data_IF_220696561834
#
_entry.id   IF_220696561834
#
_cell.length_a   1.000
_cell.length_b   1.000
_cell.length_c   1.000
_cell.angle_alpha   90.00
_cell.angle_beta   90.00
_cell.angle_gamma   90.00
#
_symmetry.space_group_name_H-M   'P 1'
#
loop_
_entity.id
_entity.type
_entity.pdbx_description
1 polymer ?
#
# COMPACT_ATOMS: atom_id res chain seq x y z
N UNK A 1 -32.58 54.59 47.31
CA UNK A 1 -32.55 54.53 49.01
C UNK A 1 -31.90 53.05 49.11
N UNK A 2 -30.62 53.03 49.59
CA UNK A 2 -30.16 52.45 51.15
C UNK A 2 -29.63 51.28 51.00
N UNK A 3 -28.72 51.04 50.73
CA UNK A 3 -27.27 50.47 51.96
C UNK A 3 -27.87 49.10 52.26
N UNK A 4 -25.98 48.30 52.14
CA UNK A 4 -24.84 48.85 53.81
C UNK A 4 -24.67 47.60 52.69
N UNK A 5 -23.10 47.51 52.30
CA UNK A 5 -21.77 47.79 53.10
C UNK A 5 -21.12 46.65 54.22
N UNK A 6 -19.86 46.36 54.07
CA UNK A 6 -19.24 45.78 54.95
C UNK A 6 -18.92 44.31 54.94
N UNK A 7 -17.69 43.89 54.89
CA UNK A 7 -16.64 44.27 55.18
C UNK A 7 -15.57 42.84 55.44
N UNK A 8 -14.47 43.04 55.05
CA UNK A 8 -13.38 41.83 55.29
C UNK A 8 -13.26 40.80 56.23
N UNK A 9 -12.93 39.92 56.10
CA UNK A 9 -11.32 39.34 56.23
C UNK A 9 -10.50 38.50 55.40
N UNK A 10 -9.61 38.92 54.87
CA UNK A 10 -8.35 37.27 55.03
C UNK A 10 -7.88 37.10 56.02
N UNK A 11 -7.62 35.98 56.26
CA UNK A 11 -6.24 35.54 55.35
C UNK A 11 -6.35 33.87 55.24
N UNK A 12 -5.45 33.55 54.58
CA UNK A 12 -3.98 32.26 54.81
C UNK A 12 -4.59 30.82 55.20
N UNK A 13 -4.56 30.19 53.99
CA UNK A 13 -4.18 29.05 53.92
C UNK A 13 -3.59 28.39 52.48
N UNK A 14 -2.48 28.32 52.15
CA UNK A 14 -2.06 27.51 51.04
C UNK A 14 -2.26 26.13 51.41
N UNK A 15 -2.96 25.58 50.45
CA UNK A 15 -2.63 23.80 50.18
C UNK A 15 -2.32 24.28 48.98
N UNK A 16 -1.25 24.09 48.41
CA UNK A 16 -0.49 23.43 47.17
C UNK A 16 -1.13 22.29 46.29
N UNK A 17 -1.77 22.19 45.60
CA UNK A 17 -2.47 20.45 45.26
C UNK A 17 -1.80 20.37 44.32
N UNK A 18 -0.57 19.04 44.54
CA UNK A 18 0.14 18.98 43.16
C UNK A 18 -0.48 18.92 41.99
N UNK A 19 -0.18 19.50 41.08
CA UNK A 19 -0.32 19.36 39.21
C UNK A 19 0.13 17.70 39.00
N UNK A 20 -0.85 16.98 38.71
CA UNK A 20 -0.35 16.00 38.14
C UNK A 20 0.20 16.09 36.55
N UNK A 21 1.36 15.76 36.64
CA UNK A 21 2.22 15.79 35.01
C UNK A 21 1.41 14.97 34.11
N UNK A 22 0.81 15.78 33.07
CA UNK A 22 -0.09 15.29 32.07
C UNK A 22 1.17 14.01 31.34
N UNK A 23 0.93 12.79 31.22
CA UNK A 23 1.96 11.85 30.26
C UNK A 23 1.86 12.21 29.08
N UNK A 24 3.01 12.29 28.82
CA UNK A 24 2.46 12.47 27.20
C UNK A 24 2.24 11.09 26.59
N UNK A 25 1.41 10.67 25.41
CA UNK A 25 0.76 9.87 25.06
C UNK A 25 2.16 9.24 24.22
N UNK A 26 2.54 8.21 24.69
CA UNK A 26 3.38 7.37 24.15
C UNK A 26 2.96 6.85 22.53
N UNK A 27 3.53 7.37 21.36
CA UNK A 27 3.15 6.89 20.01
C UNK A 27 4.10 5.88 20.08
N UNK A 28 3.04 4.97 20.31
CA UNK A 28 3.44 3.39 20.17
C UNK A 28 4.96 3.50 19.05
N UNK A 29 5.92 2.70 19.23
CA UNK A 29 6.83 2.83 18.04
C UNK A 29 5.88 1.54 17.37
N UNK A 30 5.68 2.19 15.85
CA UNK A 30 5.21 1.37 14.59
C UNK A 30 6.49 0.45 14.72
N UNK A 31 6.43 -0.89 15.15
CA UNK A 31 7.69 -1.56 14.70
C UNK A 31 7.82 -2.16 13.16
N UNK A 32 9.21 -2.60 12.80
CA UNK A 32 9.70 -2.61 11.61
C UNK A 32 8.93 -3.98 10.98
N UNK A 33 8.62 -4.81 12.09
CA UNK A 33 7.94 -5.60 12.05
C UNK A 33 6.56 -5.69 11.45
N UNK A 34 5.90 -4.83 11.73
CA UNK A 34 4.33 -4.63 11.09
C UNK A 34 4.59 -4.35 9.70
N UNK A 35 5.34 -3.48 9.63
CA UNK A 35 5.76 -2.93 8.04
C UNK A 35 6.07 -3.52 6.91
N UNK A 36 6.65 -5.00 7.38
CA UNK A 36 7.11 -5.81 6.62
C UNK A 36 6.05 -6.64 6.37
N UNK A 37 5.45 -7.04 7.31
CA UNK A 37 4.09 -8.11 7.35
C UNK A 37 3.01 -6.96 6.47
N UNK A 38 2.86 -5.72 6.20
CA UNK A 38 2.06 -5.28 5.45
C UNK A 38 2.32 -5.31 3.96
N UNK A 39 3.82 -5.19 4.11
CA UNK A 39 4.38 -5.57 2.13
C UNK A 39 4.18 -6.58 1.52
N UNK A 40 4.18 -7.72 2.53
CA UNK A 40 4.33 -9.10 2.21
C UNK A 40 3.21 -9.46 1.81
N UNK A 41 1.53 -9.34 2.77
CA UNK A 41 0.71 -9.01 2.59
C UNK A 41 -0.24 -8.51 1.32
N UNK A 42 0.70 -7.10 0.84
CA UNK A 42 0.06 -6.46 0.22
C UNK A 42 0.87 -7.21 -1.44
N UNK A 43 2.19 -7.95 -1.47
CA UNK A 43 2.12 -8.53 -2.40
C UNK A 43 1.42 -10.16 -2.58
N UNK A 44 1.10 -10.59 -1.53
CA UNK A 44 0.49 -11.78 -1.89
C UNK A 44 -0.90 -11.43 -2.02
N UNK A 45 -1.69 -10.47 -1.94
CA UNK A 45 -3.11 -9.99 -2.65
C UNK A 45 -3.00 -9.82 -3.80
N UNK A 46 -1.80 -9.14 -4.29
CA UNK A 46 -1.36 -9.17 -6.18
C UNK A 46 -1.34 -9.82 -6.41
N UNK A 47 -0.71 -11.10 -6.24
CA UNK A 47 -0.79 -12.17 -6.93
C UNK A 47 -1.67 -12.90 -6.83
N UNK A 48 -2.93 -13.11 -5.31
CA UNK A 48 -3.69 -13.40 -5.72
C UNK A 48 -5.03 -13.02 -6.84
N UNK A 49 -4.92 -11.74 -6.90
CA UNK A 49 -6.05 -10.86 -7.35
C UNK A 49 -5.43 -11.11 -8.93
N UNK A 50 -4.20 -11.22 -9.37
CA UNK A 50 -4.01 -11.53 -10.50
C UNK A 50 -4.32 -13.01 -11.59
N UNK A 51 -4.05 -13.58 -10.23
CA UNK A 51 -4.41 -15.03 -10.63
C UNK A 51 -6.17 -15.48 -10.47
N UNK A 52 -6.78 -14.65 -9.63
CA UNK A 52 -8.55 -14.31 -10.13
C UNK A 52 -9.18 -13.58 -11.43
N UNK A 53 -8.02 -12.68 -11.62
CA UNK A 53 -8.29 -12.26 -13.32
C UNK A 53 -8.13 -13.34 -14.08
N UNK A 54 -7.42 -14.47 -14.38
CA UNK A 54 -7.17 -15.08 -14.93
C UNK A 54 -5.41 -14.87 -15.87
N UNK A 55 -4.35 -14.46 -14.79
CA UNK A 55 -3.14 -14.25 -15.31
C UNK A 55 -2.44 -15.15 -14.49
N UNK A 56 -1.44 -15.55 -15.40
CA UNK A 56 -0.09 -16.26 -14.70
C UNK A 56 0.67 -15.09 -13.81
N UNK A 57 0.12 -15.23 -12.33
CA UNK A 57 0.69 -14.61 -11.51
C UNK A 57 2.15 -14.73 -10.22
N UNK A 58 2.81 -14.03 -10.09
CA UNK A 58 3.88 -14.76 -9.39
C UNK A 58 4.64 -13.54 -8.91
N UNK A 59 5.22 -13.49 -7.49
CA UNK A 59 6.19 -12.75 -6.81
C UNK A 59 7.45 -12.94 -6.96
N UNK A 60 8.10 -11.88 -6.64
CA UNK A 60 9.58 -11.79 -6.98
C UNK A 60 10.37 -12.22 -7.93
N UNK A 61 9.88 -11.82 -9.44
CA UNK A 61 10.30 -12.22 -10.41
C UNK A 61 11.76 -11.31 -10.88
N UNK A 62 12.55 -12.39 -11.56
CA UNK A 62 13.33 -11.24 -12.20
C UNK A 62 13.03 -11.31 -13.46
N UNK A 63 12.73 -9.55 -13.50
CA UNK A 63 12.08 -9.23 -15.19
C UNK A 63 13.60 -9.19 -16.15
N UNK A 64 14.60 -8.30 -15.44
CA UNK A 64 15.68 -8.34 -15.81
C UNK A 64 16.97 -8.57 -15.68
N UNK A 65 18.14 -7.93 -16.15
CA UNK A 65 19.50 -8.33 -15.13
C UNK A 65 19.33 -7.13 -13.64
N UNK A 66 19.71 -8.09 -12.92
CA UNK A 66 19.58 -7.05 -11.55
C UNK A 66 18.29 -6.09 -11.21
N UNK A 67 16.95 -6.52 -12.10
CA UNK A 67 15.70 -5.81 -11.70
C UNK A 67 14.78 -7.84 -11.16
N UNK A 68 14.79 -7.72 -9.25
CA UNK A 68 13.51 -8.58 -9.08
C UNK A 68 12.79 -7.44 -9.02
N UNK A 69 11.32 -8.02 -8.89
CA UNK A 69 10.25 -6.91 -8.49
C UNK A 69 9.27 -7.81 -7.63
N UNK A 70 7.76 -7.10 -6.86
CA UNK A 70 7.55 -7.89 -6.14
C UNK A 70 6.19 -8.69 -6.43
N UNK A 71 5.97 -8.09 -7.43
CA UNK A 71 4.83 -9.05 -8.28
C UNK A 71 4.96 -8.47 -9.74
N UNK A 72 4.04 -9.94 -10.48
CA UNK A 72 4.06 -9.91 -11.74
C UNK A 72 2.74 -10.71 -12.38
N UNK A 73 1.79 -9.88 -13.08
CA UNK A 73 0.57 -10.50 -13.83
C UNK A 73 1.41 -10.73 -15.34
N UNK A 74 0.98 -12.69 -16.07
CA UNK A 74 1.50 -12.16 -17.20
C UNK A 74 0.27 -12.95 -17.88
N UNK A 75 0.12 -12.33 -19.23
CA UNK A 75 -1.41 -13.32 -19.84
C UNK A 75 0.02 -13.47 -21.23
N UNK A 76 -0.29 -14.44 -21.91
CA UNK A 76 -0.04 -15.49 -23.28
C UNK A 76 -1.25 -14.48 -24.31
N UNK A 77 -0.52 -14.02 -25.35
CA UNK A 77 -1.37 -13.37 -26.25
C UNK A 77 -1.17 -14.23 -27.42
N UNK A 78 -2.10 -15.58 -27.72
CA UNK A 78 -2.36 -16.52 -28.84
C UNK A 78 -0.89 -17.16 -29.29
N UNK A 79 -0.11 -17.12 -30.44
CA UNK A 79 1.18 -17.58 -30.32
C UNK A 79 2.01 -15.97 -31.00
N UNK A 80 1.66 -14.85 -30.46
CA UNK A 80 2.56 -13.45 -30.75
C UNK A 80 3.36 -13.30 -29.88
N UNK A 81 3.29 -13.77 -28.62
CA UNK A 81 3.87 -13.81 -27.39
C UNK A 81 3.44 -13.34 -26.10
N UNK A 82 3.78 -12.33 -25.18
CA UNK A 82 3.19 -12.14 -23.55
C UNK A 82 3.06 -11.09 -23.17
N UNK A 83 1.99 -10.28 -22.47
CA UNK A 83 1.54 -9.22 -22.23
C UNK A 83 2.32 -9.47 -20.54
N UNK A 84 3.24 -8.30 -20.17
CA UNK A 84 3.86 -8.48 -18.28
C UNK A 84 3.00 -6.63 -18.14
N UNK A 85 2.61 -7.10 -16.53
CA UNK A 85 2.21 -5.79 -15.83
C UNK A 85 2.81 -6.14 -14.56
N UNK A 86 4.28 -5.62 -14.39
CA UNK A 86 4.49 -5.13 -13.15
C UNK A 86 4.49 -4.78 -12.10
N UNK A 87 4.40 -5.04 -10.60
CA UNK A 87 4.02 -4.40 -9.49
C UNK A 87 5.31 -4.33 -8.73
N UNK A 88 5.43 -3.01 -8.02
CA UNK A 88 6.71 -2.59 -6.25
C UNK A 88 5.95 -2.17 -5.56
N UNK A 89 5.65 -2.80 -4.36
CA UNK A 89 5.54 -2.35 -3.51
C UNK A 89 6.12 -1.30 -2.58
N UNK A 90 5.93 -0.29 -2.05
CA UNK A 90 6.25 0.70 -1.26
C UNK A 90 5.78 0.70 -0.19
N UNK A 91 6.47 0.52 1.38
CA UNK A 91 5.78 0.29 2.19
C UNK A 91 6.69 1.07 3.33
N UNK A 92 7.96 1.07 2.94
CA UNK A 92 9.36 1.61 3.54
C UNK A 92 10.59 2.01 2.95
N UNK A 93 11.35 2.63 3.25
CA UNK A 93 12.71 2.48 1.85
C UNK A 93 12.63 3.56 1.06
N UNK A 94 13.52 3.13 0.28
CA UNK A 94 13.94 4.56 -1.02
C UNK A 94 13.02 3.83 -1.74
N UNK A 95 12.50 5.32 -2.06
CA UNK A 95 11.35 5.67 -3.53
C UNK A 95 12.61 5.63 -4.49
N UNK A 96 13.81 6.01 -4.42
CA UNK A 96 14.45 6.02 -5.76
C UNK A 96 15.07 4.25 -6.40
N UNK A 97 14.96 3.06 -5.41
CA UNK A 97 14.94 2.02 -5.34
C UNK A 97 14.25 1.30 -6.40
N UNK A 98 12.77 1.89 -6.00
CA UNK A 98 11.60 1.13 -6.23
C UNK A 98 11.20 2.07 -7.96
N UNK A 99 11.85 3.09 -7.77
CA UNK A 99 11.85 3.94 -9.04
C UNK A 99 12.75 3.18 -10.30
N UNK A 100 13.88 2.78 -9.83
CA UNK A 100 14.92 2.16 -10.36
C UNK A 100 14.36 0.51 -11.01
N UNK A 101 14.13 -0.23 -10.35
CA UNK A 101 13.44 -1.18 -10.34
C UNK A 101 12.28 -1.22 -11.44
N UNK A 102 11.28 0.17 -11.31
CA UNK A 102 10.13 -0.61 -12.22
C UNK A 102 10.97 0.37 -14.01
N UNK A 103 11.57 1.20 -13.99
CA UNK A 103 12.92 1.46 -14.91
C UNK A 103 13.39 0.77 -15.55
N UNK A 104 13.95 -0.55 -15.00
CA UNK A 104 14.60 -1.20 -15.50
C UNK A 104 13.61 -2.54 -16.21
N UNK A 105 12.48 -2.56 -15.11
CA UNK A 105 11.14 -3.42 -15.63
C UNK A 105 10.43 -3.04 -17.23
N UNK A 106 10.59 -1.85 -17.34
CA UNK A 106 10.14 -1.14 -18.56
C UNK A 106 10.76 -1.38 -19.54
N UNK A 107 11.89 -1.65 -19.57
CA UNK A 107 13.43 -1.70 -20.83
C UNK A 107 12.62 -3.43 -21.36
N UNK A 108 12.33 -4.18 -20.80
CA UNK A 108 11.70 -5.01 -21.40
C UNK A 108 10.52 -5.18 -22.28
N UNK A 109 10.33 -5.30 -23.55
CA UNK A 109 9.68 -5.39 -24.53
C UNK A 109 8.33 -5.77 -24.07
N UNK A 110 8.07 -7.09 -23.62
CA UNK A 110 7.03 -7.60 -22.88
C UNK A 110 6.21 -6.75 -22.07
N UNK A 111 6.73 -5.97 -21.17
CA UNK A 111 6.17 -5.19 -20.25
C UNK A 111 5.35 -3.65 -20.91
N UNK A 112 4.13 -4.05 -20.62
CA UNK A 112 3.19 -2.98 -21.48
C UNK A 112 3.06 -2.20 -19.87
N UNK A 113 2.78 -2.19 -18.72
CA UNK A 113 2.74 -1.22 -17.60
C UNK A 113 3.24 -1.53 -16.47
N UNK A 114 4.11 -0.26 -15.93
CA UNK A 114 4.56 -0.53 -14.42
C UNK A 114 4.25 -0.41 -13.22
N UNK A 115 3.76 -0.66 -12.31
CA UNK A 115 2.67 -0.17 -11.61
C UNK A 115 3.45 -0.33 -10.09
N UNK A 116 3.51 1.01 -9.35
CA UNK A 116 3.65 1.54 -8.16
C UNK A 116 3.01 1.35 -7.16
N UNK A 117 2.63 0.48 -6.04
CA UNK A 117 1.60 0.23 -5.18
C UNK A 117 1.75 0.93 -3.51
N UNK A 118 1.13 2.01 -3.13
CA UNK A 118 1.60 2.56 -1.72
C UNK A 118 0.74 2.80 -1.63
N UNK A 119 0.90 3.56 0.06
CA UNK A 119 -0.25 4.55 0.46
C UNK A 119 -0.17 6.22 -0.23
N UNK A 120 -1.07 6.99 -0.22
CA UNK A 120 -1.71 7.80 -1.08
C UNK A 120 -0.35 8.83 -0.94
N UNK A 121 0.45 9.32 0.45
CA UNK A 121 1.63 10.20 0.51
C UNK A 121 2.45 9.78 -0.42
N UNK A 122 3.10 8.39 -0.19
CA UNK A 122 4.44 7.83 -0.86
C UNK A 122 3.70 7.96 -2.20
N UNK A 123 2.31 7.42 -3.01
CA UNK A 123 2.19 7.38 -4.49
C UNK A 123 2.39 9.30 -4.67
N UNK A 124 2.28 10.19 -3.90
CA UNK A 124 2.44 11.33 -4.49
C UNK A 124 4.12 11.96 -4.73
N UNK A 125 5.02 11.30 -3.94
CA UNK A 125 6.53 11.22 -4.09
C UNK A 125 6.65 10.54 -5.37
N UNK A 126 6.54 9.20 -5.60
CA UNK A 126 6.46 8.33 -6.72
C UNK A 126 6.55 9.18 -7.58
N UNK A 127 5.44 9.79 -7.96
CA UNK A 127 4.84 10.10 -8.97
C UNK A 127 5.72 11.38 -9.46
N UNK A 128 5.84 12.24 -8.88
CA UNK A 128 7.13 13.44 -8.88
C UNK A 128 8.09 13.54 -8.98
N UNK A 129 8.62 12.52 -8.61
CA UNK A 129 10.63 11.35 -8.10
C UNK A 129 10.12 10.88 -9.85
N UNK A 130 9.84 10.36 -10.28
CA UNK A 130 9.66 9.45 -11.62
C UNK A 130 9.19 10.14 -12.46
N UNK A 131 9.03 11.55 -12.55
CA UNK A 131 9.22 12.32 -14.25
C UNK A 131 10.34 12.78 -14.72
N UNK A 132 10.12 12.16 -15.93
CA UNK A 132 11.24 12.40 -16.97
C UNK A 132 12.26 11.02 -16.66
N UNK A 133 12.06 10.21 -15.62
CA UNK A 133 12.59 8.83 -15.16
C UNK A 133 11.95 8.01 -15.66
N UNK A 134 10.66 7.80 -15.37
CA UNK A 134 10.04 6.42 -16.31
C UNK A 134 9.04 7.25 -17.46
N UNK A 135 8.73 6.56 -18.13
CA UNK A 135 7.73 6.38 -19.27
C UNK A 135 6.30 6.33 -18.92
N UNK A 136 5.44 8.08 -18.70
CA UNK A 136 4.24 8.52 -17.67
C UNK A 136 3.06 7.52 -18.37
N UNK A 137 3.31 6.92 -19.69
CA UNK A 137 2.01 6.52 -20.32
C UNK A 137 2.15 5.17 -19.94
N UNK A 138 3.22 4.81 -19.25
CA UNK A 138 3.62 2.92 -18.98
C UNK A 138 3.70 3.06 -17.29
N UNK A 139 3.37 4.15 -16.38
CA UNK A 139 3.42 4.32 -15.44
C UNK A 139 2.21 4.39 -14.75
N UNK A 140 1.32 3.29 -13.83
CA UNK A 140 0.68 3.14 -13.03
C UNK A 140 0.40 3.15 -11.59
N UNK A 141 -0.10 3.80 -10.94
CA UNK A 141 -0.40 4.25 -9.55
C UNK A 141 -1.40 3.30 -9.19
N UNK A 142 -1.38 2.69 -7.60
CA UNK A 142 -2.36 2.33 -7.09
C UNK A 142 -2.24 2.24 -5.34
N UNK A 143 -3.48 2.35 -5.10
CA UNK A 143 -3.06 2.89 -3.63
C UNK A 143 -3.40 1.24 -3.12
N UNK A 144 -2.64 1.43 -1.93
CA UNK A 144 -2.59 -0.32 -0.94
C UNK A 144 -3.53 -0.34 -0.09
N UNK A 145 -4.47 0.52 0.16
CA UNK A 145 -5.76 0.01 1.06
C UNK A 145 -6.84 -0.34 -0.12
N UNK A 146 -6.93 0.25 -1.57
CA UNK A 146 -7.36 -0.19 -2.98
C UNK A 146 -7.19 -1.12 -3.07
N UNK A 147 -6.17 -2.08 -3.22
CA UNK A 147 -5.72 -3.42 -3.51
C UNK A 147 -6.46 -4.25 -2.51
N UNK A 148 -6.14 -4.19 -1.11
CA UNK A 148 -6.90 -5.02 0.23
C UNK A 148 -8.19 -4.80 -0.47
N UNK A 149 -9.26 -4.05 -0.64
CA UNK A 149 -10.43 -3.41 -1.35
C UNK A 149 -10.64 -4.89 -1.89
N UNK A 150 -10.36 -4.69 -3.29
CA UNK A 150 -10.52 -5.36 -4.71
C UNK A 150 -10.55 -6.55 -4.30
N UNK A 151 -8.99 -7.21 -3.91
CA UNK A 151 -8.86 -8.52 -3.27
C UNK A 151 -10.40 -9.43 -2.74
N UNK A 152 -10.66 -8.59 -1.75
CA UNK A 152 -11.99 -8.77 -0.93
C UNK A 152 -12.75 -8.96 -1.72
N UNK A 153 -13.36 -7.88 -2.40
CA UNK A 153 -14.14 -7.60 -3.80
C UNK A 153 -14.53 -9.26 -4.08
N UNK A 154 -13.19 -9.50 -5.09
CA UNK A 154 -13.19 -10.27 -6.17
C UNK A 154 -13.18 -11.81 -4.80
N UNK A 155 -12.96 -12.10 -4.13
CA UNK A 155 -12.78 -13.37 -3.03
C UNK A 155 -14.23 -13.28 -3.31
N UNK A 156 -15.58 -12.55 -2.75
CA UNK A 156 -16.64 -12.60 -2.49
C UNK A 156 -17.45 -12.49 -3.63
N UNK A 157 -16.73 -12.22 -5.26
CA UNK A 157 -17.50 -12.47 -6.45
C UNK A 157 -17.33 -13.73 -6.91
N UNK A 158 -16.15 -14.33 -6.29
CA UNK A 158 -15.99 -15.81 -6.80
C UNK A 158 -15.99 -17.06 -5.64
N UNK A 159 -16.48 -16.72 -4.62
CA UNK A 159 -17.39 -17.93 -4.31
C UNK A 159 -19.17 -17.77 -4.06
N UNK A 160 -19.36 -16.64 -4.47
CA UNK A 160 -20.91 -16.62 -5.26
C UNK A 160 -21.11 -16.99 -6.36
N UNK A 161 -20.50 -17.03 -7.30
CA UNK A 161 -20.09 -17.67 -8.97
C UNK A 161 -20.35 -19.09 -8.68
N UNK A 162 -18.99 -19.37 -7.43
CA UNK A 162 -18.93 -20.94 -7.25
C UNK A 162 -20.12 -21.96 -6.83
N UNK A 163 -20.86 -21.27 -6.07
CA UNK A 163 -22.21 -21.48 -5.25
C UNK A 163 -23.07 -22.29 -6.48
N UNK A 164 -22.66 -21.50 -7.86
CA UNK A 164 -23.81 -21.98 -8.78
C UNK A 164 -23.04 -23.26 -8.87
N UNK A 165 -21.92 -24.14 -8.68
CA UNK A 165 -21.46 -25.22 -9.28
C UNK A 165 -21.36 -25.21 -10.81
N UNK A 166 -20.93 -24.63 -11.80
CA UNK A 166 -20.91 -23.90 -13.17
C UNK A 166 -19.46 -24.81 -13.20
N UNK A 167 -18.21 -24.79 -12.42
CA UNK A 167 -17.08 -25.45 -12.49
C UNK A 167 -16.77 -26.56 -11.78
N UNK A 168 -16.19 -27.62 -12.90
CA UNK A 168 -16.03 -28.85 -11.65
C UNK A 168 -14.72 -28.21 -10.86
N UNK A 169 -14.67 -28.57 -9.58
CA UNK A 169 -13.89 -28.56 -8.45
C UNK A 169 -12.36 -29.10 -8.85
N UNK A 170 -12.12 -29.75 -10.07
CA UNK A 170 -10.98 -30.20 -10.01
C UNK A 170 -9.88 -29.89 -11.09
N UNK A 171 -10.17 -28.11 -11.20
CA UNK A 171 -9.93 -27.41 -12.66
C UNK A 171 -8.61 -26.36 -11.59
#
# INVERSE_FOLDING_TARGET
VDYFMWDEVLPLAEKKSPVSPATPEVKKPVTVKDSKSLHDEIKEKLVAIGELLGFDSRSEVKITTGAVVDAVWEAKIGNMGKAIYVFEVQSKGSIDSLILNLKKAQSNAAVQAVVAVADEEQLAKIIRESAGVIDEKSLRTWDSEDVLAVYDSLVRAHESINKLALVPESF
#
